data_IF_769576242022
#
_entry.id   IF_769576242022
#
_cell.length_a   1.000
_cell.length_b   1.000
_cell.length_c   1.000
_cell.angle_alpha   90.00
_cell.angle_beta   90.00
_cell.angle_gamma   90.00
#
_symmetry.space_group_name_H-M   'P 1'
#
loop_
_entity.id
_entity.type
_entity.pdbx_description
1 polymer ?
#
# COMPACT_ATOMS: atom_id res chain seq x y z
N UNK A 1 18.57 3.44 -3.48
CA UNK A 1 18.38 3.60 -2.21
C UNK A 1 19.65 3.81 -1.84
N UNK A 2 19.67 5.34 -1.46
CA UNK A 2 20.59 6.41 -0.76
C UNK A 2 20.92 6.37 0.51
N UNK A 3 21.76 5.74 1.20
CA UNK A 3 22.52 5.91 2.46
C UNK A 3 22.46 7.40 2.57
N UNK A 4 21.73 7.93 2.32
CA UNK A 4 22.33 9.43 3.52
C UNK A 4 22.29 8.93 4.83
N UNK A 5 23.27 9.44 5.99
CA UNK A 5 22.36 9.33 7.28
C UNK A 5 21.64 10.43 7.48
N UNK A 6 21.04 11.36 7.19
CA UNK A 6 20.41 12.74 7.00
C UNK A 6 18.80 12.11 7.06
N UNK A 7 18.65 10.80 6.18
CA UNK A 7 17.50 10.21 5.62
C UNK A 7 17.40 9.15 6.16
N UNK A 8 17.39 8.79 7.40
CA UNK A 8 16.90 6.95 7.72
C UNK A 8 15.84 6.37 7.17
N UNK A 9 15.95 5.03 6.57
CA UNK A 9 15.51 4.49 5.91
C UNK A 9 14.25 4.17 6.86
N UNK A 10 12.43 4.75 6.36
CA UNK A 10 11.54 4.51 7.18
C UNK A 10 11.32 3.36 7.79
N UNK A 11 11.28 2.55 9.05
CA UNK A 11 11.66 1.38 8.78
C UNK A 11 10.15 1.15 8.99
N UNK A 12 9.04 1.66 8.61
CA UNK A 12 7.61 1.09 8.52
C UNK A 12 7.46 1.15 7.46
N UNK A 13 7.48 1.42 6.30
CA UNK A 13 7.02 1.54 5.11
C UNK A 13 7.80 0.86 4.11
N UNK A 14 9.33 0.83 4.23
CA UNK A 14 10.27 -0.39 3.41
C UNK A 14 9.91 -1.44 3.33
N UNK A 15 9.60 -2.20 4.42
CA UNK A 15 8.79 -3.16 4.36
C UNK A 15 8.18 -3.73 3.31
N UNK A 16 6.82 -3.05 3.58
CA UNK A 16 5.84 -3.09 2.33
C UNK A 16 6.41 -2.58 0.96
N UNK A 17 7.20 -1.83 0.92
CA UNK A 17 8.01 -1.56 -0.63
C UNK A 17 8.35 -2.72 -1.09
N UNK A 18 9.61 -3.49 0.03
CA UNK A 18 9.75 -4.94 -0.30
C UNK A 18 9.09 -5.77 -0.57
N UNK A 19 8.22 -5.80 -0.39
CA UNK A 19 6.93 -7.22 -0.19
C UNK A 19 6.44 -6.95 -1.52
N UNK A 20 6.18 -5.56 -1.82
CA UNK A 20 5.32 -5.30 -3.17
C UNK A 20 5.73 -5.71 -4.34
N UNK A 21 7.49 -5.30 -3.96
CA UNK A 21 8.38 -5.32 -5.20
C UNK A 21 8.67 -6.58 -5.67
N UNK A 22 8.90 -7.43 -4.44
CA UNK A 22 8.83 -9.37 -3.96
C UNK A 22 8.30 -9.97 -5.32
N UNK A 23 6.67 -9.58 -5.11
CA UNK A 23 5.82 -9.87 -5.90
C UNK A 23 5.71 -9.68 -7.34
N UNK A 24 6.81 -9.13 -8.08
CA UNK A 24 7.36 -9.40 -9.45
C UNK A 24 6.54 -8.44 -10.39
N UNK A 25 5.05 -7.98 -10.16
CA UNK A 25 4.18 -7.51 -10.32
C UNK A 25 3.61 -5.58 -10.47
N UNK A 26 4.49 -5.65 -9.48
CA UNK A 26 4.60 -3.99 -9.16
C UNK A 26 5.85 -3.37 -8.70
N UNK A 27 6.13 -1.89 -9.32
CA UNK A 27 7.19 -1.33 -9.14
C UNK A 27 6.88 -0.18 -8.43
N UNK A 28 6.78 -0.28 -7.25
CA UNK A 28 7.13 1.11 -6.68
C UNK A 28 7.85 2.15 -6.99
N UNK A 29 7.41 3.36 -6.77
CA UNK A 29 8.27 4.51 -7.63
C UNK A 29 8.35 5.62 -6.35
N UNK A 30 7.93 5.58 -5.52
CA UNK A 30 7.42 6.60 -4.07
C UNK A 30 6.78 5.98 -3.34
N UNK A 31 7.21 6.06 -1.43
CA UNK A 31 6.68 6.18 -0.79
C UNK A 31 6.63 6.89 0.13
N UNK A 32 6.11 6.80 1.41
CA UNK A 32 5.52 7.66 2.53
C UNK A 32 5.16 6.95 4.20
N UNK A 33 5.91 6.79 5.30
CA UNK A 33 5.86 6.34 6.75
C UNK A 33 4.45 7.13 6.87
N UNK A 34 4.23 8.37 6.42
CA UNK A 34 3.03 8.89 7.76
C UNK A 34 4.20 9.66 8.46
N UNK A 35 3.48 10.78 9.19
CA UNK A 35 4.62 12.03 9.84
C UNK A 35 3.31 12.51 10.53
N UNK A 36 3.40 13.22 11.81
CA UNK A 36 3.07 14.16 12.59
C UNK A 36 3.66 15.44 12.16
N UNK A 37 2.12 16.40 12.53
CA UNK A 37 3.37 18.10 12.83
C UNK A 37 3.72 17.97 13.83
N UNK A 38 4.44 19.06 14.43
CA UNK A 38 4.69 19.49 15.46
C UNK A 38 3.63 19.68 16.50
N UNK A 39 2.94 19.56 16.48
CA UNK A 39 1.74 19.55 17.64
C UNK A 39 0.81 17.79 17.66
N UNK A 40 1.57 17.19 17.25
CA UNK A 40 0.70 16.20 17.11
C UNK A 40 -0.45 15.48 16.79
N UNK A 41 -0.59 16.02 15.43
CA UNK A 41 -1.52 15.72 14.30
C UNK A 41 -1.32 15.52 12.95
N UNK A 42 -2.05 14.10 12.83
CA UNK A 42 -1.36 13.43 11.94
C UNK A 42 -1.36 14.67 10.49
N UNK A 43 0.05 14.98 9.98
CA UNK A 43 0.31 15.93 8.80
C UNK A 43 0.44 15.05 7.88
N UNK A 44 1.12 14.11 7.53
CA UNK A 44 1.34 12.92 6.00
C UNK A 44 0.68 11.42 6.44
N UNK A 45 0.06 11.50 5.49
CA UNK A 45 -0.46 9.96 5.09
C UNK A 45 0.22 8.91 4.85
N UNK A 46 0.68 7.94 5.16
CA UNK A 46 1.86 6.63 5.38
C UNK A 46 0.48 6.28 4.24
N UNK A 47 1.59 5.74 2.76
CA UNK A 47 0.75 5.31 1.13
C UNK A 47 2.29 5.07 0.55
N UNK A 48 2.12 4.36 -0.54
CA UNK A 48 3.01 3.77 -1.45
C UNK A 48 2.46 3.84 -2.89
N UNK A 49 2.99 4.56 -3.60
CA UNK A 49 2.96 4.53 -5.22
C UNK A 49 3.46 3.90 -5.65
N UNK A 50 3.02 3.52 -7.21
CA UNK A 50 3.81 1.61 -7.68
C UNK A 50 2.90 2.31 -9.23
N UNK A 51 3.74 1.59 -9.98
CA UNK A 51 3.13 1.37 -11.30
C UNK A 51 2.82 -0.14 -11.68
N UNK A 52 2.09 -0.82 -12.33
CA UNK A 52 1.95 -1.68 -12.79
C UNK A 52 0.75 -1.88 -13.95
N UNK A 53 1.56 -3.09 -15.06
CA UNK A 53 1.03 -3.15 -16.35
C UNK A 53 -0.06 -3.86 -16.76
N UNK A 54 -0.74 -4.44 -15.23
CA UNK A 54 -1.50 -5.43 -14.91
C UNK A 54 -2.89 -4.85 -14.29
N UNK A 55 -4.15 -4.91 -14.94
CA UNK A 55 -5.13 -4.14 -14.21
C UNK A 55 -5.65 -5.74 -13.43
N UNK A 56 -5.59 -6.79 -13.90
CA UNK A 56 -6.16 -7.67 -12.89
C UNK A 56 -5.27 -7.98 -11.48
N UNK A 57 -3.86 -7.65 -11.83
CA UNK A 57 -3.33 -7.32 -10.72
C UNK A 57 -3.69 -6.52 -9.44
N UNK A 58 -3.86 -5.26 -10.28
CA UNK A 58 -4.31 -3.97 -9.44
C UNK A 58 -5.74 -4.15 -8.42
N UNK A 59 -6.57 -5.25 -9.63
CA UNK A 59 -7.76 -5.53 -8.86
C UNK A 59 -7.65 -6.64 -7.86
N UNK A 60 -6.65 -7.56 -8.00
CA UNK A 60 -6.40 -8.38 -7.21
C UNK A 60 -5.93 -8.30 -5.51
N UNK A 61 -4.99 -6.86 -5.79
CA UNK A 61 -4.46 -6.26 -4.81
C UNK A 61 -5.71 -5.28 -4.09
N UNK A 62 -6.30 -4.58 -4.81
CA UNK A 62 -7.42 -4.01 -3.84
C UNK A 62 -8.46 -5.38 -3.00
N UNK A 63 -9.16 -6.14 -4.11
CA UNK A 63 -9.39 -7.17 -3.01
C UNK A 63 -8.82 -7.78 -1.97
N UNK A 64 -7.52 -8.09 -1.80
CA UNK A 64 -6.99 -8.22 -1.03
C UNK A 64 -6.69 -7.01 0.31
N UNK A 65 -6.10 -5.99 -0.31
CA UNK A 65 -6.34 -4.81 0.68
C UNK A 65 -7.59 -4.85 1.84
N UNK A 66 -9.12 -4.81 0.98
CA UNK A 66 -10.07 -4.62 1.54
C UNK A 66 -10.50 -5.39 2.21
N UNK A 67 -9.93 -7.18 2.15
CA UNK A 67 -10.37 -7.65 2.95
C UNK A 67 -9.27 -8.12 4.19
N UNK A 68 -8.57 -7.61 4.18
CA UNK A 68 -7.53 -7.22 5.66
C UNK A 68 -8.40 -6.38 6.58
N UNK A 69 -9.15 -5.22 5.67
CA UNK A 69 -10.24 -4.66 7.02
C UNK A 69 -11.38 -5.82 7.56
N UNK A 70 -11.92 -6.75 6.40
CA UNK A 70 -12.73 -7.31 6.60
C UNK A 70 -12.57 -8.33 7.90
N UNK A 71 -11.49 -9.04 7.77
CA UNK A 71 -10.52 -9.55 8.72
C UNK A 71 -10.12 -8.79 10.02
N UNK A 72 -10.44 -7.75 10.12
CA UNK A 72 -10.17 -7.17 11.40
C UNK A 72 -8.29 -7.18 11.34
N UNK A 73 -7.70 -7.18 10.79
CA UNK A 73 -6.12 -7.03 10.46
C UNK A 73 -5.79 -5.65 10.51
N UNK A 74 -6.74 -4.87 9.85
CA UNK A 74 -6.54 -3.47 9.93
C UNK A 74 -7.39 -2.50 10.98
N UNK A 75 -7.19 -1.13 11.29
CA UNK A 75 -7.84 -0.22 11.84
C UNK A 75 -8.68 0.41 11.03
N UNK A 76 -7.73 0.95 9.68
CA UNK A 76 -7.91 2.15 8.65
C UNK A 76 -8.49 1.09 7.90
N UNK A 77 -9.53 1.45 6.88
CA UNK A 77 -9.59 0.81 5.37
C UNK A 77 -8.93 1.59 3.87
N UNK A 78 -8.09 0.44 3.67
CA UNK A 78 -7.24 0.38 2.40
C UNK A 78 -7.64 0.86 1.63
N UNK A 79 -6.97 1.35 0.55
CA UNK A 79 -7.52 1.48 -1.01
C UNK A 79 -6.37 1.78 -2.23
N UNK A 80 -6.78 1.22 -3.21
CA UNK A 80 -5.83 1.30 -4.60
C UNK A 80 -6.39 2.49 -5.39
N UNK A 81 -5.85 3.73 -5.32
CA UNK A 81 -6.16 4.58 -6.30
C UNK A 81 -5.11 4.82 -7.37
N UNK A 82 -6.02 5.35 -8.00
CA UNK A 82 -5.67 5.86 -9.68
C UNK A 82 -5.09 6.93 -9.30
N UNK A 83 -3.50 7.23 -9.86
CA UNK A 83 -2.80 8.70 -8.75
C UNK A 83 -2.65 9.36 -10.51
N UNK A 84 -2.46 10.69 -10.57
CA UNK A 84 -1.98 11.58 -11.94
C UNK A 84 0.02 11.36 -11.13
N UNK A 85 0.30 10.63 -12.53
CA UNK A 85 1.87 10.82 -12.95
C UNK A 85 2.13 12.29 -13.77
N UNK A 86 3.16 12.64 -13.60
CA UNK A 86 3.78 14.14 -14.13
C UNK A 86 3.33 14.54 -15.72
N UNK A 87 3.06 15.31 -16.54
CA UNK A 87 2.95 15.58 -17.64
C UNK A 87 3.91 15.43 -18.22
N UNK A 88 4.98 14.64 -18.09
CA UNK A 88 6.00 14.18 -18.47
C UNK A 88 5.91 12.97 -18.50
N UNK A 89 5.34 12.16 -17.93
CA UNK A 89 5.00 10.58 -17.96
C UNK A 89 3.97 10.05 -18.18
N UNK A 90 3.47 9.05 -19.20
CA UNK A 90 2.75 9.15 -19.75
C UNK A 90 2.15 7.97 -19.22
N UNK A 91 2.50 6.82 -18.05
CA UNK A 91 2.45 5.66 -17.39
C UNK A 91 1.36 5.88 -16.35
N UNK A 92 0.63 4.81 -16.36
CA UNK A 92 -0.41 5.14 -15.02
C UNK A 92 0.01 4.75 -13.68
N UNK A 93 -0.28 5.27 -12.44
CA UNK A 93 0.07 5.58 -11.82
C UNK A 93 -0.88 4.61 -10.18
N UNK A 94 -0.74 4.28 -9.35
CA UNK A 94 -1.48 3.81 -8.97
C UNK A 94 -1.00 3.99 -7.10
N UNK A 95 -1.93 4.41 -6.21
CA UNK A 95 -1.07 4.48 -4.74
C UNK A 95 -1.78 3.72 -4.06
N UNK A 96 -1.50 2.89 -2.75
CA UNK A 96 -1.94 2.18 -1.89
C UNK A 96 -1.89 2.83 -0.59
N UNK A 97 -3.16 3.51 -0.15
CA UNK A 97 -3.49 4.24 0.91
C UNK A 97 -4.48 4.37 1.75
N UNK A 98 -4.67 4.77 3.11
CA UNK A 98 -5.68 4.69 4.09
C UNK A 98 -7.09 5.60 3.42
N UNK A 99 -8.08 5.07 3.22
CA UNK A 99 -9.30 5.91 3.34
C UNK A 99 -9.44 6.98 3.82
N UNK A 100 -9.17 8.11 3.79
CA UNK A 100 -9.48 9.75 4.85
C UNK A 100 -10.90 9.85 4.29
N UNK A 101 -11.58 9.60 4.73
CA UNK A 101 -13.15 10.58 4.97
C UNK A 101 -13.91 11.31 6.06
N UNK A 102 -14.67 12.22 5.63
CA UNK A 102 -15.33 12.63 6.88
C UNK A 102 -15.69 11.97 8.42
N UNK A 103 -15.08 12.08 9.45
CA UNK A 103 -15.17 11.60 10.40
C UNK A 103 -14.07 10.24 10.69
N UNK A 104 -12.99 10.17 10.25
CA UNK A 104 -12.40 9.06 10.05
C UNK A 104 -11.12 9.82 11.19
N UNK A 105 -10.66 9.23 12.16
CA UNK A 105 -9.36 9.61 13.20
C UNK A 105 -8.98 8.31 13.14
N UNK A 106 -7.76 8.48 12.56
CA UNK A 106 -6.80 7.77 13.33
C UNK A 106 -5.65 8.73 13.94
N UNK A 107 -4.59 7.74 14.76
CA UNK A 107 -3.15 8.13 14.70
C UNK A 107 -2.39 7.44 14.13
N UNK A 108 -0.97 8.22 14.12
CA UNK A 108 -0.26 7.89 13.23
C UNK A 108 0.27 6.29 13.66
N UNK A 109 0.35 6.27 14.60
CA UNK A 109 0.65 4.86 15.14
C UNK A 109 -0.20 3.65 15.03
N UNK A 110 -2.04 3.88 14.84
CA UNK A 110 -2.07 3.04 14.19
C UNK A 110 -2.44 2.56 12.85
N UNK A 111 -2.03 3.70 12.04
CA UNK A 111 -1.96 3.76 10.51
C UNK A 111 -0.73 2.61 10.41
N UNK A 112 0.80 2.90 11.26
CA UNK A 112 1.94 2.30 10.87
C UNK A 112 1.61 0.76 11.57
N UNK A 113 1.08 0.75 12.48
CA UNK A 113 0.53 -0.81 12.63
C UNK A 113 -0.40 -1.15 11.74
N UNK A 114 -1.46 -0.73 10.99
CA UNK A 114 -1.66 -0.74 9.18
C UNK A 114 -1.07 -1.68 8.22
N UNK A 115 0.23 -0.55 8.30
CA UNK A 115 1.38 -0.74 7.32
C UNK A 115 1.89 -2.18 7.82
N UNK A 116 2.58 -3.18 9.11
CA UNK A 116 3.24 -3.73 9.22
C UNK A 116 2.44 -5.21 8.84
N UNK A 117 0.49 -4.80 9.26
CA UNK A 117 -0.03 -5.93 9.22
C UNK A 117 -0.29 -6.27 7.52
N UNK A 118 -0.07 -5.50 6.79
CA UNK A 118 -0.17 -5.17 5.14
C UNK A 118 0.90 -5.94 4.87
N UNK A 119 2.02 -6.00 5.18
CA UNK A 119 3.51 -6.35 4.57
C UNK A 119 3.94 -7.53 5.51
N UNK A 120 2.84 -8.05 6.22
CA UNK A 120 3.37 -9.50 7.03
C UNK A 120 2.01 -10.43 6.53
N UNK A 121 0.99 -9.70 5.69
CA UNK A 121 -0.61 -10.69 5.11
C UNK A 121 -0.26 -10.69 3.45
N UNK A 122 0.39 -9.28 2.99
CA UNK A 122 -0.07 -9.35 1.40
C UNK A 122 -0.05 -10.68 0.52
N UNK A 123 1.61 -10.94 1.13
CA UNK A 123 2.37 -12.20 0.11
C UNK A 123 1.36 -13.39 -0.03
N UNK A 124 0.76 -13.82 0.73
CA UNK A 124 0.18 -15.08 1.03
C UNK A 124 -1.25 -15.17 0.73
N UNK A 125 -1.96 -13.64 0.69
CA UNK A 125 -3.43 -13.10 0.27
C UNK A 125 -3.23 -12.98 -0.90
N UNK A 126 -2.40 -12.60 -1.22
CA UNK A 126 -1.72 -11.79 -2.94
C UNK A 126 -2.01 -13.66 -3.54
N UNK A 127 -1.34 -14.75 -3.33
CA UNK A 127 -1.00 -16.08 -3.73
C UNK A 127 -2.30 -17.11 -3.58
N UNK A 128 -2.85 -16.23 -2.64
CA UNK A 128 -4.74 -17.34 -2.07
C UNK A 128 -5.34 -16.92 -3.43
N UNK A 129 -5.36 -15.46 -3.74
CA UNK A 129 -6.14 -14.51 -3.90
C UNK A 129 -6.41 -15.29 -5.92
N UNK A 130 -4.75 -14.99 -6.29
CA UNK A 130 -4.81 -15.49 -7.34
C UNK A 130 -5.09 -17.05 -8.03
N UNK A 131 -4.36 -18.08 -7.12
CA UNK A 131 -5.12 -19.04 -6.97
C UNK A 131 -6.58 -19.47 -7.62
N UNK A 132 -7.24 -18.77 -6.77
CA UNK A 132 -8.83 -18.80 -6.55
C UNK A 132 -9.17 -18.22 -7.68
N UNK A 133 -8.78 -17.41 -8.44
CA UNK A 133 -9.02 -16.37 -9.56
C UNK A 133 -8.57 -17.25 -10.96
N UNK A 134 -7.63 -17.82 -11.24
CA UNK A 134 -6.76 -18.99 -12.03
C UNK A 134 -8.13 -20.15 -11.95
N UNK A 135 -8.16 -20.53 -10.73
CA UNK A 135 -9.20 -21.91 -10.92
C UNK A 135 -10.59 -21.54 -11.01
N UNK A 136 -11.04 -20.90 -11.25
CA UNK A 136 -12.44 -19.84 -11.66
C UNK A 136 -12.61 -19.53 -13.21
N UNK A 137 -11.41 -19.37 -13.53
CA UNK A 137 -11.21 -18.77 -15.16
C UNK A 137 -10.76 -20.27 -16.08
N UNK A 138 -10.41 -21.58 -15.99
CA UNK A 138 -9.51 -22.80 -16.02
C UNK A 138 -8.46 -22.78 -16.82
N UNK A 139 -7.88 -21.61 -16.34
CA UNK A 139 -6.61 -21.59 -16.35
C UNK A 139 -5.68 -22.09 -15.24
#
# INVERSE_FOLDING_TARGET
MTTDPNFPIESGIAPLVFEMKRLGVFEPCWSCEGHNDPNGNLWKIPRVWFYCDSVVQVRLLSDVIKNLKVDQLTVATWQVCLTFSDDDNPATTFSLEPEIGPGAQFGLAELQSDIQAITDFLPSKMAEKAKHLAARSGI
#
